data_IF_990803395040
#
_entry.id   IF_990803395040
#
_cell.length_a   1.000
_cell.length_b   1.000
_cell.length_c   1.000
_cell.angle_alpha   90.00
_cell.angle_beta   90.00
_cell.angle_gamma   90.00
#
_symmetry.space_group_name_H-M   'P 1'
#
loop_
_entity.id
_entity.type
_entity.pdbx_description
1 polymer ?
#
# COMPACT_ATOMS: atom_id res chain seq x y z
N UNK A 1 -4.18 -45.83 -3.20
CA UNK A 1 -4.82 -45.38 -1.68
C UNK A 1 -4.02 -44.24 -1.22
N UNK A 2 -2.38 -44.89 -0.95
CA UNK A 2 -1.72 -43.49 0.38
C UNK A 2 -1.76 -41.85 -0.81
N UNK A 3 -1.61 -42.19 -2.24
CA UNK A 3 -1.35 -40.78 -3.00
C UNK A 3 -2.80 -40.34 -2.65
N UNK A 4 -3.87 -40.17 -2.63
CA UNK A 4 -5.05 -40.02 -2.65
C UNK A 4 -5.49 -39.17 -1.08
N UNK A 5 -4.54 -40.19 0.09
CA UNK A 5 -5.22 -40.00 1.32
C UNK A 5 -3.84 -38.19 1.74
N UNK A 6 -2.84 -38.61 0.72
CA UNK A 6 -1.63 -37.06 1.10
C UNK A 6 -2.16 -36.18 0.23
N UNK A 7 -2.73 -35.91 -0.86
CA UNK A 7 -3.67 -35.22 -1.42
C UNK A 7 -4.89 -34.31 -0.62
N UNK A 8 -5.71 -35.24 -0.18
CA UNK A 8 -6.42 -34.83 1.24
C UNK A 8 -6.10 -34.00 2.42
N UNK A 9 -4.90 -34.91 3.18
CA UNK A 9 -4.27 -34.11 3.92
C UNK A 9 -3.36 -32.87 3.59
N UNK A 10 -2.82 -32.91 2.68
CA UNK A 10 -2.45 -31.84 2.08
C UNK A 10 -3.69 -30.68 1.59
N UNK A 11 -4.37 -30.77 1.62
CA UNK A 11 -6.21 -30.03 1.18
C UNK A 11 -6.61 -29.95 2.31
N UNK A 12 -6.77 -30.49 3.40
CA UNK A 12 -6.94 -30.46 5.04
C UNK A 12 -6.24 -29.86 5.68
N UNK A 13 -4.59 -29.49 5.40
CA UNK A 13 -3.40 -29.01 5.79
C UNK A 13 -3.82 -27.37 5.66
N UNK A 14 -4.00 -27.00 3.93
CA UNK A 14 -4.33 -25.94 3.46
C UNK A 14 -5.53 -24.84 3.96
N UNK A 15 -6.70 -26.01 4.69
CA UNK A 15 -7.83 -25.30 5.31
C UNK A 15 -7.76 -25.08 7.03
N UNK A 16 -6.79 -25.55 7.38
CA UNK A 16 -6.63 -25.76 8.84
C UNK A 16 -6.64 -24.63 9.55
N UNK A 17 -7.78 -24.32 10.23
CA UNK A 17 -7.88 -22.75 10.75
C UNK A 17 -6.96 -23.60 12.39
N UNK A 18 -5.69 -23.17 12.51
CA UNK A 18 -4.98 -23.31 13.74
C UNK A 18 -5.48 -22.78 14.28
N UNK A 19 -5.81 -22.98 15.93
CA UNK A 19 -6.52 -22.49 16.74
C UNK A 19 -5.50 -21.21 17.24
N UNK A 20 -6.15 -19.69 17.02
CA UNK A 20 -5.82 -18.44 17.76
C UNK A 20 -4.43 -19.04 18.19
N UNK A 21 -3.09 -18.67 17.76
CA UNK A 21 -2.01 -18.73 18.42
C UNK A 21 -2.22 -17.78 20.09
N UNK A 22 -2.49 -18.84 20.86
CA UNK A 22 -2.40 -18.67 22.41
C UNK A 22 -1.54 -17.89 22.56
N UNK A 23 -1.60 -16.37 22.85
CA UNK A 23 -0.50 -15.54 23.24
C UNK A 23 0.31 -15.71 23.90
N UNK A 24 1.59 -16.37 22.83
CA UNK A 24 3.00 -16.42 23.59
C UNK A 24 3.28 -15.08 23.19
N UNK A 25 2.79 -13.64 24.04
CA UNK A 25 4.05 -12.86 24.42
C UNK A 25 3.21 -12.00 24.86
N UNK A 26 3.60 -11.75 26.67
CA UNK A 26 3.47 -10.27 27.36
C UNK A 26 4.67 -9.88 26.40
N UNK A 27 4.22 -8.67 25.65
CA UNK A 27 5.36 -7.90 24.72
C UNK A 27 5.84 -7.03 26.00
N UNK A 28 6.68 -7.17 25.97
CA UNK A 28 7.95 -6.49 26.73
C UNK A 28 7.85 -5.19 26.61
N UNK A 29 7.26 -4.47 25.63
CA UNK A 29 6.83 -2.74 25.44
C UNK A 29 5.83 -2.50 26.08
N UNK A 30 6.16 -1.54 26.83
CA UNK A 30 5.15 -0.82 28.04
C UNK A 30 4.21 0.18 26.59
N UNK A 31 2.86 -0.17 26.81
CA UNK A 31 1.77 0.35 26.30
C UNK A 31 1.74 2.04 26.52
N UNK A 32 2.71 2.67 25.73
CA UNK A 32 2.40 4.65 26.02
C UNK A 32 1.77 5.11 24.50
N UNK A 33 1.32 4.41 24.00
CA UNK A 33 0.07 5.16 22.86
C UNK A 33 -0.85 5.53 23.28
N UNK A 34 -1.46 6.88 23.52
CA UNK A 34 -2.83 7.37 23.57
C UNK A 34 -3.65 6.84 22.55
N UNK A 35 -5.34 6.68 22.35
CA UNK A 35 -5.80 7.12 21.00
C UNK A 35 -5.34 8.51 19.99
N UNK A 36 -4.82 9.61 20.60
CA UNK A 36 -4.40 10.96 20.23
C UNK A 36 -3.34 10.30 19.17
N UNK A 37 -2.06 9.62 20.03
CA UNK A 37 -0.56 9.39 19.95
C UNK A 37 -1.33 8.11 18.08
N UNK A 38 -1.86 7.62 18.32
CA UNK A 38 -2.38 6.48 17.40
C UNK A 38 -3.12 7.34 15.69
N UNK A 39 -4.24 7.93 16.54
CA UNK A 39 -4.31 8.81 15.73
C UNK A 39 -3.68 9.75 14.48
N UNK A 40 -2.79 10.16 15.02
CA UNK A 40 -1.46 11.44 14.12
C UNK A 40 -0.66 10.11 13.46
N UNK A 41 -0.20 9.06 14.15
CA UNK A 41 0.52 7.93 13.52
C UNK A 41 -0.39 7.67 12.61
N UNK A 42 -1.61 7.43 12.19
CA UNK A 42 -2.64 6.99 11.10
C UNK A 42 -2.64 8.02 10.08
N UNK A 43 -2.93 9.24 10.51
CA UNK A 43 -2.99 10.48 9.32
C UNK A 43 -1.48 11.06 8.73
N UNK A 44 -0.26 10.74 9.85
CA UNK A 44 1.11 10.72 8.86
C UNK A 44 1.34 9.52 8.05
N UNK A 45 0.71 8.49 8.26
CA UNK A 45 0.97 7.36 7.48
C UNK A 45 -0.25 7.46 5.60
N UNK A 46 -1.38 8.24 6.04
CA UNK A 46 -2.12 8.60 4.99
C UNK A 46 -1.46 9.71 4.03
N UNK A 47 -0.63 10.55 4.81
CA UNK A 47 0.12 11.98 3.96
C UNK A 47 1.48 11.55 3.58
N UNK A 48 0.95 11.09 2.38
CA UNK A 48 2.32 10.81 1.51
C UNK A 48 2.88 11.52 0.27
N UNK A 49 4.09 11.73 -0.30
CA UNK A 49 3.87 12.15 -1.48
C UNK A 49 2.87 11.61 -2.63
N UNK A 50 2.07 11.08 -3.09
CA UNK A 50 0.70 11.07 -3.96
C UNK A 50 -0.16 11.92 -3.43
N UNK A 51 -0.46 12.85 -2.43
CA UNK A 51 -1.56 13.46 -2.28
C UNK A 51 -1.29 14.90 -3.06
N UNK A 52 0.22 14.94 -3.21
CA UNK A 52 0.27 16.66 -3.16
C UNK A 52 0.39 16.12 -5.36
N UNK A 53 1.36 15.10 -5.26
CA UNK A 53 0.92 14.94 -6.73
C UNK A 53 -0.02 14.36 -8.18
N UNK A 54 -0.72 13.61 -7.30
CA UNK A 54 -1.90 12.95 -8.03
C UNK A 54 -3.29 13.94 -8.16
N UNK A 55 -3.45 14.75 -7.23
CA UNK A 55 -4.74 15.70 -7.30
C UNK A 55 -4.53 16.48 -8.82
N UNK A 56 -3.51 17.24 -8.93
CA UNK A 56 -2.85 17.60 -10.33
C UNK A 56 -2.74 17.30 -11.40
N UNK A 57 -2.77 16.27 -11.47
CA UNK A 57 -2.42 14.83 -12.61
C UNK A 57 -4.00 14.60 -12.94
N UNK A 58 -4.76 14.13 -11.99
CA UNK A 58 -6.30 13.99 -11.97
C UNK A 58 -6.79 15.24 -12.36
N UNK A 59 -6.99 16.35 -12.20
CA UNK A 59 -7.93 17.74 -12.70
C UNK A 59 -7.05 17.97 -13.61
N UNK A 60 -6.19 18.03 -13.79
CA UNK A 60 -5.57 18.29 -15.38
C UNK A 60 -5.56 17.62 -16.65
N UNK A 61 -5.74 16.49 -16.47
CA UNK A 61 -5.88 15.39 -17.54
C UNK A 61 -7.01 14.73 -17.56
N UNK A 62 -7.45 14.26 -16.44
CA UNK A 62 -8.94 13.46 -16.11
C UNK A 62 -9.88 14.15 -16.08
N UNK A 63 -10.07 14.38 -15.12
CA UNK A 63 -11.69 15.01 -14.88
C UNK A 63 -12.08 16.66 -14.60
N UNK A 64 -10.97 17.53 -14.84
CA UNK A 64 -11.11 19.17 -14.53
C UNK A 64 -11.85 19.35 -13.39
N UNK A 65 -13.02 20.25 -13.31
CA UNK A 65 -13.72 20.70 -12.00
C UNK A 65 -13.99 19.79 -11.49
N UNK A 66 -14.40 18.54 -12.34
CA UNK A 66 -15.22 17.73 -11.70
C UNK A 66 -14.22 16.32 -10.69
N UNK A 67 -13.21 16.66 -10.76
CA UNK A 67 -12.45 15.89 -9.61
C UNK A 67 -12.71 15.86 -8.55
N UNK A 68 -13.04 17.24 -7.65
CA UNK A 68 -13.40 17.38 -6.55
C UNK A 68 -14.51 16.13 -6.14
N UNK A 69 -15.14 15.61 -7.25
CA UNK A 69 -16.50 15.41 -6.71
C UNK A 69 -15.97 13.65 -6.67
N UNK A 70 -15.03 13.30 -7.57
CA UNK A 70 -14.68 11.78 -7.46
C UNK A 70 -13.87 11.99 -6.20
N UNK A 71 -13.12 12.74 -6.12
CA UNK A 71 -12.81 12.59 -4.64
C UNK A 71 -13.67 12.62 -3.39
N UNK A 72 -14.36 13.52 -3.43
CA UNK A 72 -15.55 12.83 -2.31
C UNK A 72 -16.30 11.74 -2.27
N UNK A 73 -16.54 11.37 -3.12
CA UNK A 73 -17.11 9.96 -3.51
C UNK A 73 -16.09 8.60 -3.22
N UNK A 74 -14.44 9.09 -3.45
CA UNK A 74 -13.79 8.36 -2.94
C UNK A 74 -13.11 8.39 -1.34
N UNK A 75 -13.70 9.75 -0.92
CA UNK A 75 -13.43 9.64 0.58
C UNK A 75 -14.40 8.63 1.21
N UNK A 76 -15.91 8.78 0.56
CA UNK A 76 -17.35 8.46 1.21
C UNK A 76 -16.94 7.02 1.44
N UNK A 77 -16.10 6.27 0.36
CA UNK A 77 -15.81 4.87 0.17
C UNK A 77 -14.74 4.55 1.06
N UNK A 78 -13.63 4.96 1.44
CA UNK A 78 -12.63 5.06 2.27
C UNK A 78 -13.40 5.12 3.88
N UNK A 79 -14.19 6.10 4.10
CA UNK A 79 -14.91 5.96 5.41
C UNK A 79 -15.66 4.96 5.58
N UNK A 80 -16.45 4.15 4.79
CA UNK A 80 -17.34 3.21 5.21
C UNK A 80 -16.09 1.83 5.51
N UNK A 81 -14.93 2.02 4.63
CA UNK A 81 -14.12 0.94 4.51
C UNK A 81 -13.61 1.01 6.16
N UNK A 82 -13.00 2.16 6.39
CA UNK A 82 -12.65 2.43 7.66
C UNK A 82 -12.98 1.94 8.70
N UNK A 83 -14.73 2.18 8.88
CA UNK A 83 -15.65 1.67 9.99
C UNK A 83 -15.77 0.30 10.02
N UNK A 84 -15.74 -0.91 8.85
CA UNK A 84 -15.80 -1.95 8.76
C UNK A 84 -14.49 -2.64 9.01
N UNK A 85 -13.18 -1.60 8.75
CA UNK A 85 -11.69 -2.09 9.71
C UNK A 85 -11.77 -1.67 10.96
N UNK A 86 -12.94 -0.94 11.74
CA UNK A 86 -12.73 -0.61 12.90
C UNK A 86 -13.84 -1.94 14.22
N UNK A 87 -14.52 -2.19 13.34
CA UNK A 87 -15.02 -3.72 13.56
C UNK A 87 -14.81 -4.59 13.70
N UNK A 88 -13.69 -5.44 12.87
CA UNK A 88 -12.73 -6.34 13.14
C UNK A 88 -11.92 -5.89 13.96
N UNK A 89 -11.52 -4.76 13.95
CA UNK A 89 -10.42 -4.94 15.38
C UNK A 89 -10.68 -4.20 16.50
N UNK A 90 -12.30 -3.76 16.82
CA UNK A 90 -12.75 -4.33 18.05
C UNK A 90 -12.37 -5.72 18.97
N UNK A 91 -13.16 -6.68 17.57
CA UNK A 91 -13.48 -8.54 17.54
C UNK A 91 -11.70 -9.26 17.89
N UNK A 92 -10.97 -8.58 17.18
CA UNK A 92 -9.99 -9.44 17.42
C UNK A 92 -8.68 -8.35 17.52
N UNK A 93 -8.29 -8.07 18.47
CA UNK A 93 -6.96 -7.46 19.56
C UNK A 93 -6.20 -8.01 19.50
N UNK A 94 -5.42 -8.48 18.03
CA UNK A 94 -4.71 -9.21 17.85
C UNK A 94 -3.60 -8.31 16.60
N UNK A 95 -2.04 -8.56 17.46
CA UNK A 95 -1.07 -7.69 15.98
C UNK A 95 -1.12 -8.20 14.80
N UNK A 96 -1.47 -8.17 13.49
CA UNK A 96 -1.28 -8.71 12.11
C UNK A 96 -1.89 -8.48 10.80
N UNK A 97 -2.64 -7.04 11.25
CA UNK A 97 -2.84 -6.44 10.08
C UNK A 97 -4.57 -7.40 9.27
N UNK A 98 -4.54 -6.79 8.11
CA UNK A 98 -5.72 -7.96 7.17
C UNK A 98 -5.52 -9.36 6.97
N UNK A 99 -4.34 -9.62 7.19
CA UNK A 99 -4.14 -10.97 7.22
C UNK A 99 -3.95 -12.22 8.21
N UNK A 100 -4.10 -11.34 9.80
CA UNK A 100 -5.26 -11.96 10.92
C UNK A 100 -6.58 -11.91 10.86
N UNK A 101 -7.08 -11.10 10.31
CA UNK A 101 -8.45 -10.67 10.20
C UNK A 101 -9.22 -12.16 8.77
N UNK A 102 -8.23 -12.29 7.81
CA UNK A 102 -8.40 -13.56 6.66
C UNK A 102 -8.32 -14.44 7.21
N UNK A 103 -7.22 -15.15 8.04
CA UNK A 103 -6.98 -16.09 9.22
C UNK A 103 -8.55 -16.16 9.76
N UNK A 104 -8.73 -15.51 10.66
CA UNK A 104 -9.88 -16.06 11.89
C UNK A 104 -10.98 -16.31 11.20
N UNK A 105 -11.83 -15.69 9.73
CA UNK A 105 -12.85 -15.78 9.08
C UNK A 105 -13.01 -17.02 7.59
N UNK A 106 -11.66 -16.97 7.10
CA UNK A 106 -11.90 -17.72 6.07
C UNK A 106 -10.77 -19.29 5.75
N UNK A 107 -9.97 -18.75 6.46
CA UNK A 107 -8.74 -19.86 7.01
C UNK A 107 -7.94 -19.34 6.34
N UNK A 108 -6.74 -20.91 6.19
CA UNK A 108 -5.13 -20.58 6.21
C UNK A 108 -4.85 -20.22 4.84
N UNK A 109 -5.43 -20.70 3.31
CA UNK A 109 -5.40 -20.29 2.18
C UNK A 109 -5.25 -18.92 1.57
N UNK A 110 -6.24 -18.59 2.17
CA UNK A 110 -7.03 -16.85 1.87
C UNK A 110 -6.36 -16.39 2.52
N UNK A 111 -5.65 -16.39 3.67
CA UNK A 111 -4.77 -15.46 4.08
C UNK A 111 -3.65 -15.57 4.38
N UNK A 112 -3.46 -16.41 3.33
CA UNK A 112 -1.76 -17.07 2.14
C UNK A 112 -1.44 -15.31 1.41
N UNK A 113 -2.53 -15.63 0.65
CA UNK A 113 -2.84 -15.01 -0.30
C UNK A 113 -2.63 -13.59 0.00
N UNK A 114 -4.01 -12.86 1.14
CA UNK A 114 -4.17 -11.69 1.61
C UNK A 114 -2.74 -11.15 2.03
N UNK A 115 -1.88 -12.34 2.71
CA UNK A 115 -0.60 -11.62 3.37
C UNK A 115 0.37 -11.61 2.31
N UNK A 116 0.40 -12.26 0.78
CA UNK A 116 1.46 -12.00 -0.20
C UNK A 116 1.17 -10.53 -0.91
N UNK A 117 -0.48 -10.67 -0.98
CA UNK A 117 -0.77 -9.22 -1.88
C UNK A 117 0.10 -8.00 -0.78
N UNK A 118 -0.30 -8.55 0.26
CA UNK A 118 -0.59 -7.26 1.18
C UNK A 118 1.41 -6.85 1.46
N UNK A 119 2.19 -7.98 1.34
CA UNK A 119 3.39 -7.69 0.87
C UNK A 119 3.94 -6.85 -0.40
N UNK A 120 2.77 -7.57 -1.49
CA UNK A 120 3.07 -6.88 -3.01
C UNK A 120 3.01 -5.29 -2.81
N UNK A 121 2.01 -5.11 -2.31
CA UNK A 121 1.51 -3.86 -1.63
C UNK A 121 2.34 -2.69 -1.45
N UNK A 122 2.70 -3.51 -0.44
CA UNK A 122 4.02 -2.43 0.57
C UNK A 122 5.17 -1.86 -0.30
N UNK A 123 5.83 -3.08 -0.86
CA UNK A 123 7.01 -2.56 -1.85
C UNK A 123 6.40 -1.80 -2.87
N UNK A 124 5.49 -1.77 -3.71
CA UNK A 124 5.18 -1.34 -4.68
C UNK A 124 4.68 0.23 -4.04
N UNK A 125 4.12 0.75 -2.65
CA UNK A 125 4.19 1.92 -2.17
C UNK A 125 5.35 2.51 -2.01
N UNK A 126 6.48 1.24 -1.43
CA UNK A 126 7.78 1.91 -1.25
C UNK A 126 8.62 2.73 -2.41
N UNK A 127 8.75 1.72 -3.87
CA UNK A 127 8.67 2.52 -4.95
C UNK A 127 7.90 3.98 -5.54
N UNK A 128 6.83 3.68 -4.85
CA UNK A 128 6.01 5.23 -5.77
C UNK A 128 6.44 6.59 -4.72
N UNK A 129 6.55 6.08 -3.40
CA UNK A 129 6.85 7.38 -2.44
C UNK A 129 8.35 7.64 -2.90
N UNK A 130 9.05 6.68 -3.20
CA UNK A 130 11.17 7.14 -3.94
C UNK A 130 11.09 8.01 -5.12
N UNK A 131 9.99 7.37 -6.04
CA UNK A 131 9.73 8.13 -7.18
C UNK A 131 9.13 9.70 -7.27
N UNK A 132 7.98 9.66 -6.06
CA UNK A 132 7.30 10.77 -5.94
C UNK A 132 8.65 12.04 -5.39
N UNK A 133 9.18 11.71 -4.12
CA UNK A 133 10.33 12.20 -4.08
C UNK A 133 11.55 12.89 -4.66
N UNK A 134 12.13 11.51 -5.57
CA UNK A 134 12.48 11.88 -6.41
C UNK A 134 12.75 12.97 -7.31
N UNK A 135 10.86 13.34 -7.69
CA UNK A 135 10.67 14.54 -9.01
C UNK A 135 10.72 15.66 -8.03
N UNK A 136 9.90 15.58 -6.63
CA UNK A 136 10.03 17.00 -6.16
C UNK A 136 11.30 16.78 -5.87
N UNK A 137 12.41 16.41 -5.41
CA UNK A 137 13.79 16.86 -5.29
C UNK A 137 14.47 17.71 -7.05
N UNK A 138 14.24 16.87 -7.84
CA UNK A 138 14.29 17.37 -9.22
C UNK A 138 14.31 18.76 -9.55
N UNK A 139 13.24 18.92 -9.01
CA UNK A 139 11.74 20.24 -9.53
C UNK A 139 12.78 21.34 -8.08
N UNK A 140 12.94 20.89 -7.18
CA UNK A 140 13.62 22.19 -6.35
C UNK A 140 15.01 22.78 -6.77
N UNK A 141 15.60 21.35 -7.78
CA UNK A 141 17.15 21.94 -7.87
C UNK A 141 16.96 22.22 -9.39
N UNK A 142 16.03 22.42 -10.06
CA UNK A 142 15.55 23.40 -11.22
C UNK A 142 15.95 21.91 -12.11
N UNK A 143 15.93 20.80 -12.05
CA UNK A 143 15.87 20.25 -13.29
C UNK A 143 17.17 19.64 -13.33
N UNK A 144 18.57 19.61 -12.62
CA UNK A 144 19.34 19.29 -12.89
C UNK A 144 20.11 17.91 -12.94
N UNK A 145 19.48 16.94 -12.31
CA UNK A 145 19.65 15.76 -11.95
C UNK A 145 18.86 14.98 -13.25
N UNK A 146 17.97 15.17 -13.99
CA UNK A 146 17.22 14.81 -15.12
C UNK A 146 17.86 15.25 -16.16
N UNK A 147 18.79 16.58 -16.17
CA UNK A 147 19.12 16.87 -17.09
C UNK A 147 20.50 15.93 -17.31
N UNK A 148 21.32 16.65 -16.33
CA UNK A 148 22.35 15.37 -16.15
C UNK A 148 22.64 13.97 -16.68
N UNK A 149 21.55 13.25 -16.05
CA UNK A 149 20.77 11.88 -16.74
C UNK A 149 20.72 11.84 -17.63
N UNK A 150 20.26 12.83 -18.40
CA UNK A 150 19.48 12.19 -20.06
C UNK A 150 21.09 12.58 -21.18
N UNK A 151 22.00 13.56 -20.14
CA UNK A 151 23.04 13.73 -21.34
C UNK A 151 24.33 12.96 -21.06
N UNK A 152 24.66 12.46 -19.46
CA UNK A 152 25.63 11.62 -19.31
C UNK A 152 24.98 9.95 -19.18
N UNK A 153 23.84 9.84 -19.19
CA UNK A 153 23.73 8.29 -18.91
C UNK A 153 22.58 7.77 -20.46
N UNK A 154 21.90 8.63 -20.84
CA UNK A 154 20.81 8.15 -22.35
C UNK A 154 21.52 9.03 -23.48
N UNK A 155 22.98 10.14 -23.34
CA UNK A 155 23.62 9.96 -24.61
C UNK A 155 22.76 11.16 -25.19
N UNK A 156 21.62 11.80 -24.60
CA UNK A 156 20.91 12.85 -25.45
C UNK A 156 19.65 12.09 -25.84
N UNK A 157 19.21 11.00 -25.53
CA UNK A 157 17.83 10.54 -26.14
C UNK A 157 17.15 10.51 -24.73
N UNK A 158 15.82 10.59 -24.79
CA UNK A 158 15.04 10.74 -24.30
C UNK A 158 14.34 9.31 -23.48
N UNK A 159 14.54 9.04 -22.37
CA UNK A 159 13.91 7.91 -21.49
C UNK A 159 12.62 7.20 -22.01
N UNK A 160 12.86 6.42 -22.88
CA UNK A 160 11.94 5.69 -23.53
C UNK A 160 11.87 4.13 -23.60
N UNK A 161 11.44 3.78 -22.04
CA UNK A 161 11.71 2.36 -21.56
C UNK A 161 10.32 1.42 -22.29
N UNK A 162 9.86 0.96 -22.82
CA UNK A 162 8.14 0.40 -22.88
C UNK A 162 8.14 -0.56 -22.09
N UNK A 163 9.08 -1.73 -21.05
CA UNK A 163 9.00 -2.17 -20.32
C UNK A 163 9.08 -2.18 -18.69
N UNK A 164 9.73 -0.41 -18.52
CA UNK A 164 9.66 0.00 -17.39
C UNK A 164 8.93 0.86 -17.32
N UNK A 165 8.14 1.93 -16.05
CA UNK A 165 8.33 2.94 -15.67
C UNK A 165 8.60 3.93 -16.27
N UNK A 166 7.88 4.88 -16.99
CA UNK A 166 8.62 6.04 -17.64
C UNK A 166 9.24 6.48 -16.22
N UNK A 167 10.54 7.48 -16.29
CA UNK A 167 11.01 8.24 -15.38
C UNK A 167 9.77 9.35 -15.45
N UNK A 168 9.63 9.75 -13.50
CA UNK A 168 8.64 10.70 -13.68
C UNK A 168 8.44 11.42 -13.99
N UNK A 169 8.10 12.50 -14.42
CA UNK A 169 8.44 13.66 -15.37
C UNK A 169 7.93 13.37 -17.06
N UNK A 170 7.56 12.44 -17.70
CA UNK A 170 7.42 12.46 -19.13
C UNK A 170 5.82 13.34 -19.23
N UNK A 171 4.77 13.55 -18.35
CA UNK A 171 3.93 14.52 -18.21
C UNK A 171 4.43 15.78 -18.31
N UNK A 172 4.34 17.13 -18.95
CA UNK A 172 4.55 18.48 -18.76
C UNK A 172 3.37 18.96 -17.71
N UNK A 173 4.32 19.01 -16.44
CA UNK A 173 3.00 20.12 -15.35
C UNK A 173 3.83 21.51 -16.44
N UNK A 174 2.38 21.77 -17.58
CA UNK A 174 2.80 23.13 -18.57
C UNK A 174 3.34 24.07 -18.02
#
# INVERSE_FOLDING_TARGET
MAMLQSCIDICSSFFRRRGTLKESNSSQLKRCLTAADLTFVGIGAMLGSGVYILPGEIAGEMAGPAAVLSFLIAGLVALLNGFCFLECAGQIPQTGAAYVYAYASLGELVAFLVGWNAIAARVMSLVYVAQGWSAYFDDVIGGHIRNFTIEFVLQGEEWDAPLLTNFPISQPVL
#
